data_IF_178668599013
#
_entry.id   IF_178668599013
#
_cell.length_a   1.000
_cell.length_b   1.000
_cell.length_c   1.000
_cell.angle_alpha   90.00
_cell.angle_beta   90.00
_cell.angle_gamma   90.00
#
_symmetry.space_group_name_H-M   'P 1'
#
loop_
_entity.id
_entity.type
_entity.pdbx_description
1 polymer ?
#
# COMPACT_ATOMS: atom_id res chain seq x y z
N UNK A 1 -6.25 0.79 2.79
CA UNK A 1 -5.97 1.65 3.55
C UNK A 1 -5.08 3.04 3.07
N UNK A 2 -4.98 4.17 3.48
CA UNK A 2 -4.27 5.56 2.99
C UNK A 2 -3.78 5.88 4.11
N UNK A 3 -1.90 6.66 3.99
CA UNK A 3 -1.07 7.22 4.64
C UNK A 3 -0.58 8.41 4.54
N UNK A 4 -0.92 9.57 5.12
CA UNK A 4 -0.43 10.56 5.23
C UNK A 4 0.74 11.36 5.50
N UNK A 5 1.40 12.35 5.33
CA UNK A 5 2.23 12.38 6.20
C UNK A 5 2.65 13.04 7.11
N UNK A 6 3.46 12.65 8.37
CA UNK A 6 3.25 13.07 9.49
C UNK A 6 2.54 11.58 10.38
N UNK A 7 1.49 10.71 9.73
CA UNK A 7 0.65 9.95 10.03
C UNK A 7 1.37 8.91 10.92
N UNK A 8 0.81 8.46 12.12
CA UNK A 8 1.55 6.91 12.26
C UNK A 8 0.61 5.66 12.06
N UNK A 9 0.94 4.92 12.08
CA UNK A 9 0.75 3.55 11.74
C UNK A 9 0.92 2.36 11.89
N UNK A 10 -0.01 1.68 12.62
CA UNK A 10 0.54 -0.10 13.04
C UNK A 10 0.41 -0.61 11.87
N UNK A 11 1.15 -1.99 11.28
CA UNK A 11 1.30 -2.97 10.10
C UNK A 11 1.68 -3.98 10.49
N UNK A 12 0.52 -5.12 10.27
CA UNK A 12 1.04 -6.45 9.88
C UNK A 12 1.71 -6.89 8.69
N UNK A 13 2.82 -7.67 8.76
CA UNK A 13 3.17 -8.43 7.07
C UNK A 13 3.36 -9.52 7.64
N UNK A 14 2.74 -10.61 6.89
CA UNK A 14 2.79 -12.09 7.46
C UNK A 14 2.82 -13.06 5.88
N UNK A 15 1.79 -11.85 4.66
CA UNK A 15 2.21 -12.37 3.18
C UNK A 15 3.74 -12.31 2.99
N UNK A 16 4.28 -13.86 1.95
CA UNK A 16 5.74 -14.03 1.51
C UNK A 16 6.07 -12.71 0.99
N UNK A 17 5.33 -12.04 0.19
CA UNK A 17 6.18 -10.92 -0.41
C UNK A 17 6.09 -9.91 0.04
N UNK A 18 5.35 -9.20 0.68
CA UNK A 18 5.84 -8.72 1.36
C UNK A 18 6.67 -8.54 2.54
N UNK A 19 6.74 -9.97 3.07
CA UNK A 19 7.72 -10.07 3.61
C UNK A 19 9.66 -10.09 2.99
N UNK A 20 9.26 -10.34 2.12
CA UNK A 20 10.33 -9.87 0.76
C UNK A 20 10.45 -8.99 0.79
N UNK A 21 9.66 -7.65 0.47
CA UNK A 21 9.42 -6.05 0.18
C UNK A 21 10.52 -5.98 1.89
N UNK A 22 10.31 -6.52 2.74
CA UNK A 22 10.01 -6.12 4.27
C UNK A 22 11.49 -5.78 4.39
N UNK A 23 12.32 -7.38 4.25
CA UNK A 23 13.46 -7.66 4.50
C UNK A 23 14.22 -6.90 3.49
N UNK A 24 14.18 -6.55 2.31
CA UNK A 24 14.89 -5.43 1.43
C UNK A 24 15.36 -3.80 1.85
N UNK A 25 13.60 -4.15 2.44
CA UNK A 25 13.87 -2.37 2.71
C UNK A 25 14.70 -2.36 3.92
N UNK A 26 14.63 -2.96 5.24
CA UNK A 26 15.33 -3.28 6.34
C UNK A 26 17.07 -3.76 5.68
N UNK A 27 17.38 -4.06 4.92
CA UNK A 27 18.41 -4.94 4.68
C UNK A 27 19.07 -3.53 4.00
N UNK A 28 18.54 -2.58 3.27
CA UNK A 28 18.93 -1.19 2.17
C UNK A 28 18.42 -0.21 3.19
N UNK A 29 18.26 -0.26 4.17
CA UNK A 29 17.90 1.03 4.72
C UNK A 29 17.03 1.84 4.17
N UNK A 30 15.37 1.35 3.21
CA UNK A 30 14.98 2.06 2.25
C UNK A 30 13.73 2.18 3.00
N UNK A 31 12.66 2.86 2.46
CA UNK A 31 11.59 3.08 2.50
C UNK A 31 10.57 2.66 1.78
N UNK A 32 9.49 1.97 2.04
CA UNK A 32 8.34 1.67 1.06
C UNK A 32 7.12 3.07 0.60
N UNK A 33 7.06 2.46 -0.32
CA UNK A 33 5.53 3.15 -0.99
C UNK A 33 3.91 2.37 0.03
N UNK A 34 3.41 3.28 0.40
CA UNK A 34 1.62 2.67 0.60
C UNK A 34 0.93 3.86 -0.78
N UNK A 35 0.56 2.55 -1.47
CA UNK A 35 -0.74 3.57 -2.42
C UNK A 35 -1.75 2.85 -2.14
N UNK A 36 -3.21 3.70 -2.08
CA UNK A 36 -4.74 2.74 -2.02
C UNK A 36 -4.73 1.81 -2.99
N UNK A 37 -5.05 0.10 -3.01
CA UNK A 37 -5.62 -0.50 -3.91
C UNK A 37 -7.36 -0.10 -4.02
N UNK A 38 -7.86 -0.22 -5.02
CA UNK A 38 -9.13 0.11 -5.61
C UNK A 38 -9.47 -0.84 -6.40
N UNK A 39 -9.75 -2.22 -5.80
CA UNK A 39 -9.97 -3.26 -6.85
C UNK A 39 -11.33 -3.22 -7.79
N UNK A 40 -12.07 -2.13 -8.05
CA UNK A 40 -13.22 -1.82 -8.35
C UNK A 40 -13.30 -0.74 -9.85
N UNK A 41 -11.80 -0.18 -9.52
CA UNK A 41 -11.65 1.47 -10.00
C UNK A 41 -10.07 1.48 -10.78
N UNK A 42 -10.33 1.01 -11.84
CA UNK A 42 -8.56 -0.04 -12.52
C UNK A 42 -8.71 1.78 -13.33
N UNK A 43 -8.01 2.65 -12.93
CA UNK A 43 -7.52 4.26 -13.43
C UNK A 43 -6.25 3.51 -13.98
N UNK A 44 -5.69 2.55 -14.03
CA UNK A 44 -4.41 2.45 -14.68
C UNK A 44 -4.34 0.97 -15.50
N UNK A 45 -3.53 0.73 -16.57
CA UNK A 45 -3.21 -0.76 -17.13
C UNK A 45 -2.46 -1.45 -16.09
N UNK A 46 -3.08 -0.81 -14.83
CA UNK A 46 -2.17 -2.32 -13.97
C UNK A 46 -3.50 -2.04 -12.64
N UNK A 47 -3.90 -3.70 -12.43
CA UNK A 47 -5.09 -3.94 -11.75
C UNK A 47 -4.60 -3.36 -10.32
N UNK A 48 -5.42 -2.50 -10.24
CA UNK A 48 -5.71 -1.80 -8.79
C UNK A 48 -5.05 -0.49 -7.70
N UNK A 49 -3.33 -0.85 -8.34
CA UNK A 49 -2.88 0.37 -7.18
C UNK A 49 -3.13 1.95 -7.63
N UNK A 50 -3.91 2.85 -6.99
CA UNK A 50 -3.67 4.12 -7.05
C UNK A 50 -2.34 4.72 -8.16
N UNK A 51 -2.45 5.97 -8.82
CA UNK A 51 -1.30 6.73 -8.74
C UNK A 51 -0.65 7.50 -7.84
N UNK A 52 -1.09 7.77 -6.51
CA UNK A 52 -1.07 8.52 -5.63
C UNK A 52 -0.24 7.39 -4.32
N UNK A 53 0.61 7.94 -4.00
CA UNK A 53 0.96 7.51 -2.39
C UNK A 53 1.90 8.15 -1.86
N UNK A 54 1.75 7.60 -0.30
CA UNK A 54 2.61 7.89 0.70
C UNK A 54 3.78 6.86 0.97
N UNK A 55 5.13 7.38 0.91
CA UNK A 55 6.18 7.23 1.62
C UNK A 55 6.06 6.37 2.85
N UNK A 56 6.28 5.58 3.28
CA UNK A 56 6.52 5.27 4.88
C UNK A 56 7.78 4.51 5.68
N UNK A 57 8.42 5.35 6.24
CA UNK A 57 9.65 5.33 6.72
C UNK A 57 9.07 4.32 7.87
N UNK A 58 10.05 2.98 8.55
CA UNK A 58 9.85 2.05 9.39
C UNK A 58 10.64 2.26 10.92
N UNK A 59 9.74 3.28 11.81
CA UNK A 59 10.40 3.65 13.16
C UNK A 59 10.74 2.33 13.85
N UNK A 60 9.62 1.34 13.90
CA UNK A 60 9.84 0.47 15.03
C UNK A 60 9.85 -1.14 14.07
N UNK A 61 10.25 -2.10 14.21
CA UNK A 61 10.04 -3.42 13.53
C UNK A 61 10.22 -4.64 14.95
N UNK A 62 9.18 -5.40 14.74
CA UNK A 62 9.28 -6.92 15.75
C UNK A 62 8.83 -8.18 15.29
N UNK A 63 9.62 -9.35 15.13
CA UNK A 63 8.86 -10.13 14.24
C UNK A 63 8.69 -10.99 15.95
N UNK A 64 7.76 -11.75 15.63
CA UNK A 64 6.63 -12.34 16.39
C UNK A 64 6.12 -13.71 15.15
N UNK A 65 6.76 -15.13 15.34
CA UNK A 65 6.87 -16.11 14.36
C UNK A 65 7.10 -15.97 13.25
N UNK A 66 6.04 -16.18 12.19
CA UNK A 66 6.05 -15.66 10.34
C UNK A 66 5.53 -14.39 10.46
N UNK A 67 5.19 -13.61 11.61
CA UNK A 67 4.10 -12.02 11.41
C UNK A 67 5.75 -10.88 11.90
N UNK A 68 5.70 -9.91 11.07
CA UNK A 68 6.38 -8.68 11.49
C UNK A 68 5.14 -7.65 11.77
N UNK A 69 5.16 -6.98 13.00
CA UNK A 69 4.58 -5.91 13.48
C UNK A 69 5.66 -4.79 13.12
N UNK A 70 4.76 -3.79 12.33
CA UNK A 70 5.61 -1.93 12.13
C UNK A 70 5.31 -1.34 12.42
N UNK A 71 6.10 -0.54 13.01
CA UNK A 71 5.09 1.03 13.55
C UNK A 71 5.93 2.07 12.12
N UNK A 72 5.09 2.64 11.46
CA UNK A 72 5.91 3.34 10.51
C UNK A 72 5.43 4.66 10.37
N UNK A 73 5.66 5.45 9.95
CA UNK A 73 5.66 7.17 10.25
C UNK A 73 5.29 7.61 7.92
N UNK A 74 4.50 8.48 7.69
CA UNK A 74 4.43 8.43 6.66
C UNK A 74 5.18 9.80 6.31
N UNK A 75 5.91 10.67 5.25
CA UNK A 75 7.24 10.98 4.91
C UNK A 75 6.47 11.76 3.97
N UNK A 76 6.76 11.48 2.70
CA UNK A 76 6.49 12.34 1.35
C UNK A 76 5.43 11.71 0.62
N UNK A 77 4.44 12.46 0.04
CA UNK A 77 3.70 12.11 -1.01
C UNK A 77 4.51 11.93 -2.17
N UNK A 78 4.06 10.55 -3.15
CA UNK A 78 4.33 10.50 -4.71
C UNK A 78 3.62 10.25 -5.84
N UNK A 79 3.50 10.80 -6.92
CA UNK A 79 2.44 10.26 -7.55
C UNK A 79 3.58 8.79 -8.74
N UNK A 80 2.96 7.68 -8.82
CA UNK A 80 3.77 6.89 -9.71
C UNK A 80 4.04 7.03 -10.93
N UNK A 81 4.63 6.86 -11.90
CA UNK A 81 5.51 7.32 -13.12
C UNK A 81 5.25 5.52 -13.37
N UNK A 82 5.96 4.84 -12.94
CA UNK A 82 6.33 3.25 -13.62
C UNK A 82 5.86 2.55 -12.79
N UNK A 83 5.16 1.25 -13.40
CA UNK A 83 5.08 0.15 -12.56
C UNK A 83 5.86 -0.78 -13.06
N UNK A 84 6.83 -1.68 -12.40
CA UNK A 84 7.16 -2.97 -12.36
C UNK A 84 6.88 -4.05 -11.52
N UNK A 85 5.99 -4.88 -12.56
CA UNK A 85 5.15 -6.02 -12.09
C UNK A 85 6.15 -6.95 -11.04
N UNK A 86 5.64 -7.62 -9.94
CA UNK A 86 6.83 -8.58 -9.63
C UNK A 86 6.72 -10.08 -10.21
N UNK A 87 7.84 -10.66 -10.02
CA UNK A 87 8.03 -12.05 -10.79
C UNK A 87 7.19 -12.83 -10.85
N UNK A 88 6.42 -13.36 -10.28
CA UNK A 88 5.07 -14.05 -9.95
C UNK A 88 3.58 -13.25 -9.79
N UNK A 89 2.90 -13.69 -10.64
CA UNK A 89 1.36 -13.03 -10.86
C UNK A 89 0.71 -12.91 -9.57
N UNK A 90 -0.71 -12.46 -9.17
CA UNK A 90 -1.21 -13.32 -8.47
C UNK A 90 -2.01 -14.30 -7.58
N UNK A 91 -1.87 -14.53 -6.58
CA UNK A 91 -2.06 -16.15 -6.28
C UNK A 91 -3.30 -16.80 -6.89
N UNK A 92 -4.79 -15.98 -6.82
CA UNK A 92 -5.67 -16.04 -7.90
C UNK A 92 -5.82 -16.52 -9.54
N UNK A 93 -4.10 -16.27 -9.86
CA UNK A 93 -3.95 -16.43 -11.13
C UNK A 93 -3.70 -17.89 -11.64
N UNK A 94 -3.79 -18.63 -12.59
CA UNK A 94 -4.02 -19.90 -12.97
C UNK A 94 -2.38 -20.22 -12.75
N UNK A 95 -1.32 -19.92 -13.39
CA UNK A 95 0.23 -20.03 -13.35
C UNK A 95 0.55 -20.41 -11.64
N UNK A 96 -0.94 -19.73 -10.34
CA UNK A 96 0.02 -20.12 -9.33
C UNK A 96 -0.78 -21.26 -8.54
N UNK A 97 -1.63 -22.33 -9.27
CA UNK A 97 -2.22 -23.27 -9.25
C UNK A 97 -0.76 -24.62 -8.76
N UNK A 98 -0.05 -24.24 -8.90
CA UNK A 98 0.93 -25.63 -8.37
C UNK A 98 1.30 -25.54 -7.38
N UNK A 99 1.51 -23.63 -6.93
CA UNK A 99 2.16 -23.67 -5.40
C UNK A 99 0.82 -23.42 -4.84
N UNK A 100 -0.15 -22.84 -4.87
CA UNK A 100 -1.39 -23.28 -3.74
C UNK A 100 -1.90 -24.57 -3.72
N UNK A 101 -1.71 -24.97 -2.64
CA UNK A 101 -2.11 -26.18 -1.74
C UNK A 101 -4.11 -25.85 -1.64
N UNK A 102 -4.58 -27.35 -1.63
CA UNK A 102 -6.02 -27.37 -1.85
C UNK A 102 -6.63 -26.97 0.09
N UNK A 103 -5.80 -26.94 0.64
CA UNK A 103 -5.85 -26.42 2.07
C UNK A 103 -6.04 -25.32 2.22
N UNK A 104 -5.79 -24.16 1.23
CA UNK A 104 -5.62 -22.46 1.15
C UNK A 104 -4.52 -22.06 2.07
N UNK A 105 -3.20 -22.93 1.96
CA UNK A 105 -2.37 -22.63 2.55
C UNK A 105 -1.15 -21.81 1.74
N UNK A 106 -1.31 -20.56 1.99
CA UNK A 106 0.04 -19.68 0.92
C UNK A 106 1.65 -20.52 1.28
N UNK A 107 1.40 -20.08 -0.02
CA UNK A 107 3.22 -21.14 -0.27
C UNK A 107 4.72 -20.01 0.45
N UNK A 108 4.93 -20.92 0.85
CA UNK A 108 6.58 -20.23 1.94
C UNK A 108 7.32 -19.80 0.54
N UNK A 109 7.99 -18.54 0.80
CA UNK A 109 8.84 -17.91 0.16
C UNK A 109 9.76 -18.13 -0.86
N UNK A 110 10.40 -19.72 -0.16
CA UNK A 110 11.65 -20.50 -0.74
C UNK A 110 10.73 -21.13 -1.70
N UNK A 111 9.91 -21.57 -1.65
CA UNK A 111 8.70 -22.07 -2.97
C UNK A 111 8.45 -21.04 -4.37
N UNK A 112 8.00 -20.31 -3.56
CA UNK A 112 7.94 -19.45 -4.47
C UNK A 112 8.72 -18.80 -5.66
N UNK A 113 10.11 -18.65 -4.60
CA UNK A 113 11.74 -18.07 -5.42
C UNK A 113 12.33 -19.20 -6.50
N UNK A 114 11.71 -20.58 -6.24
CA UNK A 114 12.19 -21.60 -7.13
C UNK A 114 11.38 -21.25 -8.13
N UNK A 115 9.80 -21.24 -8.36
CA UNK A 115 8.94 -20.86 -8.96
C UNK A 115 9.12 -19.77 -10.22
N UNK A 116 9.69 -18.99 -10.38
CA UNK A 116 9.86 -17.70 -10.94
C UNK A 116 10.45 -18.19 -12.17
N UNK A 117 10.02 -17.55 -13.38
CA UNK A 117 10.05 -18.43 -14.41
C UNK A 117 11.83 -17.94 -14.74
N UNK A 118 12.68 -18.42 -15.60
CA UNK A 118 14.05 -17.79 -15.66
C UNK A 118 14.18 -16.03 -16.64
N UNK A 119 12.91 -16.20 -17.49
CA UNK A 119 12.95 -15.37 -18.10
C UNK A 119 12.31 -14.17 -17.52
N UNK A 120 12.10 -13.93 -16.53
CA UNK A 120 11.73 -12.36 -15.57
C UNK A 120 13.07 -11.73 -15.17
N UNK A 121 14.01 -12.37 -15.65
CA UNK A 121 15.34 -10.94 -15.19
C UNK A 121 15.15 -10.39 -13.74
N UNK A 122 14.82 -10.71 -12.71
CA UNK A 122 14.53 -10.19 -11.13
C UNK A 122 13.56 -11.69 -10.35
N UNK A 123 13.80 -11.15 -9.18
CA UNK A 123 13.35 -12.29 -7.88
C UNK A 123 12.49 -11.08 -7.31
N UNK A 124 12.19 -10.10 -7.28
CA UNK A 124 11.20 -9.59 -6.66
C UNK A 124 9.74 -10.18 -6.78
N UNK A 125 8.94 -10.28 -5.63
CA UNK A 125 7.62 -10.82 -5.19
C UNK A 125 6.79 -9.87 -5.06
N UNK A 126 6.74 -9.03 -5.03
CA UNK A 126 6.10 -7.40 -4.59
C UNK A 126 6.51 -6.59 -5.96
N UNK A 127 5.39 -5.68 -5.77
CA UNK A 127 5.83 -4.30 -6.48
C UNK A 127 6.19 -3.86 -6.27
N UNK A 128 7.57 -3.25 -7.32
CA UNK A 128 7.80 -2.13 -7.22
C UNK A 128 7.77 -0.52 -8.60
N UNK A 129 8.28 0.23 -7.88
CA UNK A 129 7.80 1.33 -8.58
C UNK A 129 8.47 2.27 -8.78
N UNK A 130 8.69 3.07 -10.26
CA UNK A 130 9.03 4.45 -10.46
C UNK A 130 8.31 5.73 -10.13
N UNK A 131 8.81 6.82 -8.63
CA UNK A 131 8.37 7.70 -8.25
C UNK A 131 8.56 8.78 -8.15
N UNK A 132 7.51 9.89 -8.46
CA UNK A 132 8.02 11.27 -8.60
C UNK A 132 7.39 12.07 -7.54
N UNK A 133 8.25 12.59 -6.33
CA UNK A 133 7.68 13.24 -5.06
C UNK A 133 7.33 14.48 -5.54
N UNK A 134 6.12 14.15 -5.04
CA UNK A 134 5.34 15.97 -4.72
C UNK A 134 5.54 16.37 -3.76
N UNK A 135 5.99 17.65 -4.04
CA UNK A 135 6.54 18.88 -3.30
C UNK A 135 5.42 19.40 -2.46
N UNK A 136 5.58 19.04 -0.98
CA UNK A 136 4.54 20.02 -0.22
C UNK A 136 4.65 21.26 -1.03
N UNK A 137 3.28 21.82 -1.35
CA UNK A 137 2.70 23.51 -1.68
C UNK A 137 3.86 24.72 -1.01
N UNK A 138 4.88 24.84 -1.10
CA UNK A 138 6.04 26.00 -0.33
C UNK A 138 4.66 27.23 -0.65
N UNK A 139 4.04 27.50 0.37
CA UNK A 139 2.65 28.69 0.55
C UNK A 139 1.24 28.37 0.12
N UNK A 140 0.28 27.80 1.05
CA UNK A 140 -0.73 27.79 0.46
C UNK A 140 -0.73 29.34 0.99
N UNK A 141 -1.46 30.08 -0.04
CA UNK A 141 -2.17 31.53 0.44
C UNK A 141 -3.75 31.17 1.58
N UNK A 142 -3.25 32.84 2.78
CA UNK A 142 -4.23 32.49 3.32
C UNK A 142 -5.54 32.01 2.43
N UNK A 143 -6.02 32.63 1.58
CA UNK A 143 -7.36 32.41 0.95
C UNK A 143 -7.28 30.71 0.62
N UNK A 144 -6.17 30.21 -0.11
CA UNK A 144 -6.29 28.84 -0.36
C UNK A 144 -6.48 28.54 0.77
N UNK A 145 -5.63 28.32 2.22
CA UNK A 145 -6.09 28.11 3.55
C UNK A 145 -7.53 28.38 3.61
N UNK A 146 -8.28 28.78 4.08
CA UNK A 146 -9.55 29.12 4.03
C UNK A 146 -10.60 28.53 3.39
N UNK A 147 -10.10 28.23 2.19
CA UNK A 147 -11.09 27.28 1.13
C UNK A 147 -10.73 25.82 1.58
N UNK A 148 -9.79 25.37 2.19
CA UNK A 148 -9.44 24.24 2.59
C UNK A 148 -10.51 24.02 3.54
N UNK A 149 -9.90 25.40 4.58
CA UNK A 149 -11.37 24.78 5.81
C UNK A 149 -12.24 24.56 5.69
N UNK A 150 -13.08 25.81 4.90
CA UNK A 150 -14.35 25.48 4.36
C UNK A 150 -14.65 24.05 3.53
N UNK A 151 -13.87 23.46 3.33
CA UNK A 151 -14.05 22.49 2.14
C UNK A 151 -13.90 20.87 3.27
N UNK A 152 -13.09 21.28 4.51
CA UNK A 152 -13.03 20.20 5.41
C UNK A 152 -14.35 20.01 6.64
N UNK A 153 -15.05 21.12 6.73
CA UNK A 153 -16.27 21.63 7.38
C UNK A 153 -17.53 20.92 6.27
N UNK A 154 -17.80 21.44 5.35
CA UNK A 154 -18.71 20.65 4.42
C UNK A 154 -18.36 19.35 3.91
N UNK A 155 -17.18 18.58 4.24
CA UNK A 155 -17.38 17.31 4.30
C UNK A 155 -17.75 16.55 5.69
N UNK A 156 -16.95 17.23 7.04
CA UNK A 156 -17.33 16.70 7.95
C UNK A 156 -18.97 16.68 8.07
N UNK A 157 -20.15 18.06 7.69
CA UNK A 157 -21.43 18.11 7.66
C UNK A 157 -21.78 16.95 7.09
N UNK A 158 -21.41 16.41 5.66
CA UNK A 158 -21.86 15.52 5.05
C UNK A 158 -21.77 14.16 5.64
N UNK A 159 -20.57 14.06 6.25
CA UNK A 159 -20.07 12.60 7.58
C UNK A 159 -21.68 12.58 8.32
N UNK A 160 -21.40 13.56 8.97
CA UNK A 160 -22.21 13.35 10.25
C UNK A 160 -23.79 13.38 10.28
N UNK A 161 -24.25 14.13 8.85
CA UNK A 161 -25.66 14.24 8.28
C UNK A 161 -25.79 12.82 7.94
N UNK A 162 -24.82 11.72 7.21
CA UNK A 162 -25.05 10.37 6.80
C UNK A 162 -25.64 9.31 7.90
N UNK A 163 -24.05 9.72 9.05
CA UNK A 163 -24.14 9.34 10.00
C UNK A 163 -25.43 8.83 10.83
N UNK A 164 -25.94 10.60 11.16
CA UNK A 164 -27.68 10.78 11.60
C UNK A 164 -28.55 9.94 10.70
N UNK A 165 -28.49 10.07 9.31
CA UNK A 165 -29.80 9.40 8.99
C UNK A 165 -29.43 7.66 8.65
N UNK A 166 -28.36 7.28 9.14
CA UNK A 166 -27.88 5.68 9.69
C UNK A 166 -28.56 5.47 10.99
N UNK A 167 -29.05 6.06 12.06
CA UNK A 167 -29.35 5.66 13.17
C UNK A 167 -30.63 5.96 13.45
N UNK A 168 -31.57 6.37 12.56
CA UNK A 168 -32.90 6.83 12.66
C UNK A 168 -33.70 5.39 11.90
N UNK A 169 -33.03 4.57 11.69
CA UNK A 169 -33.85 3.38 11.04
C UNK A 169 -34.02 1.72 11.68
N UNK A 170 -33.33 2.19 13.05
CA UNK A 170 -33.68 1.12 13.93
C UNK A 170 -34.60 1.47 15.10
N UNK A 171 -35.64 2.08 15.31
CA UNK A 171 -36.30 2.34 15.83
C UNK A 171 -38.14 1.88 15.65
#
# INVERSE_FOLDING_TARGET
MVLMPGEIQELRVFEPRYRQMLDDCLLDERNFGLVLNDPFNHTNHWDSPQTHGCEAEILHHETKGSNHFLKIVGRRRFTVSEVIAPALPPFDHPMMDPLTNAEGVDPDLQSMLEFIPDDVGHTKLYISAEVEYIDPLEDTSEEQQERLKELANHVMIRIASLLSIGFSKHQ
#
